data_IF_168313373128
#
_entry.id   IF_168313373128
#
_cell.length_a   1.000
_cell.length_b   1.000
_cell.length_c   1.000
_cell.angle_alpha   90.00
_cell.angle_beta   90.00
_cell.angle_gamma   90.00
#
_symmetry.space_group_name_H-M   'P 1'
#
loop_
_entity.id
_entity.type
_entity.pdbx_description
1 polymer ?
#
# COMPACT_ATOMS: atom_id res chain seq x y z
N UNK A 1 35.44 46.53 -12.14
CA UNK A 1 34.21 46.11 -12.94
C UNK A 1 34.02 45.04 -12.71
N UNK A 2 33.56 44.13 -12.36
CA UNK A 2 33.23 42.53 -12.34
C UNK A 2 32.26 42.45 -12.76
N UNK A 3 32.31 41.44 -13.78
CA UNK A 3 31.23 40.90 -14.39
C UNK A 3 29.89 39.71 -13.48
N UNK A 4 29.06 40.31 -13.56
CA UNK A 4 28.17 40.20 -12.40
C UNK A 4 27.98 38.20 -13.12
N UNK A 5 28.06 37.35 -12.46
CA UNK A 5 27.77 36.02 -12.19
C UNK A 5 25.97 35.79 -12.60
N UNK A 6 25.16 35.83 -13.67
CA UNK A 6 23.81 35.87 -13.79
C UNK A 6 23.69 34.16 -13.70
N UNK A 7 23.78 33.58 -12.83
CA UNK A 7 23.69 32.32 -12.65
C UNK A 7 22.21 31.95 -13.03
N UNK A 8 22.17 31.69 -14.22
CA UNK A 8 21.11 30.81 -14.66
C UNK A 8 20.27 29.95 -13.38
N UNK A 9 19.22 29.78 -12.80
CA UNK A 9 18.53 29.56 -11.81
C UNK A 9 18.12 27.76 -12.59
N UNK A 10 18.94 27.04 -12.34
CA UNK A 10 18.39 25.39 -13.02
C UNK A 10 17.28 24.90 -12.96
N UNK A 11 16.75 25.33 -13.80
CA UNK A 11 15.12 24.51 -13.39
C UNK A 11 14.89 23.04 -13.45
N UNK A 12 15.25 22.23 -12.17
CA UNK A 12 15.59 20.87 -12.14
C UNK A 12 13.95 20.46 -12.36
N UNK A 13 12.88 21.02 -12.38
CA UNK A 13 11.73 19.96 -13.01
C UNK A 13 11.46 19.96 -14.41
N UNK A 14 12.07 20.74 -15.20
CA UNK A 14 12.17 20.32 -16.52
C UNK A 14 13.24 19.26 -17.38
N UNK A 15 14.37 19.35 -15.80
CA UNK A 15 15.39 17.76 -16.52
C UNK A 15 14.52 17.09 -16.69
N UNK A 16 15.60 15.49 -17.07
CA UNK A 16 15.14 14.57 -17.80
C UNK A 16 16.14 13.85 -16.50
N UNK A 17 15.59 12.71 -16.23
CA UNK A 17 16.65 12.00 -15.43
C UNK A 17 18.09 11.70 -15.49
N UNK A 18 18.64 11.31 -16.97
CA UNK A 18 19.89 11.71 -17.23
C UNK A 18 20.85 12.62 -16.99
N UNK A 19 20.06 13.83 -17.12
CA UNK A 19 20.34 15.20 -16.41
C UNK A 19 20.47 15.54 -14.89
N UNK A 20 19.61 15.25 -14.39
CA UNK A 20 19.61 15.24 -12.86
C UNK A 20 20.47 14.98 -12.35
N UNK A 21 21.13 13.39 -12.92
CA UNK A 21 22.25 12.28 -12.67
C UNK A 21 23.75 12.96 -13.06
N UNK A 22 23.82 13.42 -14.09
CA UNK A 22 25.04 13.91 -14.16
C UNK A 22 25.12 15.97 -13.47
N UNK A 23 23.69 15.96 -13.37
CA UNK A 23 24.04 17.45 -12.10
C UNK A 23 24.74 16.86 -11.09
N UNK A 24 23.83 15.57 -9.89
CA UNK A 24 24.68 15.20 -9.02
C UNK A 24 26.10 14.95 -9.24
N UNK A 25 26.22 13.93 -9.90
CA UNK A 25 28.03 13.73 -9.99
C UNK A 25 28.70 14.68 -10.55
N UNK A 26 28.46 15.84 -10.89
CA UNK A 26 28.97 17.14 -10.84
C UNK A 26 29.42 17.96 -9.63
N UNK A 27 28.44 17.30 -8.72
CA UNK A 27 28.26 17.60 -7.11
C UNK A 27 27.01 18.40 -6.71
N UNK A 28 26.12 18.68 -7.72
CA UNK A 28 24.87 19.39 -7.02
C UNK A 28 23.69 18.67 -6.22
N UNK A 29 23.87 19.00 -5.23
CA UNK A 29 22.77 18.56 -3.96
C UNK A 29 21.62 18.91 -4.44
N UNK A 30 21.53 19.96 -4.89
CA UNK A 30 19.61 20.53 -5.01
C UNK A 30 19.29 19.07 -6.35
N UNK A 31 20.10 18.50 -7.08
CA UNK A 31 19.88 17.86 -8.33
C UNK A 31 19.14 16.49 -7.90
N UNK A 32 19.42 16.29 -6.76
CA UNK A 32 19.86 14.80 -5.72
C UNK A 32 18.55 15.21 -5.38
N UNK A 33 18.00 16.26 -4.54
CA UNK A 33 16.92 16.53 -4.07
C UNK A 33 15.95 16.38 -4.79
N UNK A 34 15.70 16.81 -5.59
CA UNK A 34 14.69 16.64 -7.31
C UNK A 34 14.36 15.06 -7.59
N UNK A 35 15.63 14.30 -7.70
CA UNK A 35 15.26 12.86 -7.85
C UNK A 35 14.85 12.54 -6.64
N UNK A 36 14.86 12.64 -4.80
CA UNK A 36 14.15 12.56 -4.10
C UNK A 36 12.64 12.48 -3.81
N UNK A 37 12.51 13.91 -4.41
CA UNK A 37 11.03 14.56 -4.57
C UNK A 37 10.04 13.68 -5.36
N UNK A 38 10.23 13.55 -6.89
CA UNK A 38 10.16 12.50 -7.56
C UNK A 38 9.91 11.29 -7.46
N UNK A 39 10.26 10.61 -6.66
CA UNK A 39 10.84 8.98 -6.18
C UNK A 39 9.98 8.68 -4.81
N UNK A 40 10.00 9.59 -4.05
CA UNK A 40 9.55 9.43 -2.44
C UNK A 40 8.76 8.41 -2.35
N UNK A 41 7.51 9.11 -2.77
CA UNK A 41 5.93 8.34 -2.77
C UNK A 41 6.09 7.11 -3.04
N UNK A 42 6.55 6.89 -4.39
CA UNK A 42 6.51 5.37 -4.77
C UNK A 42 7.63 4.55 -4.36
N UNK A 43 8.78 5.20 -3.85
CA UNK A 43 9.88 4.00 -2.68
C UNK A 43 9.48 3.51 -1.56
N UNK A 44 8.48 4.87 -1.28
CA UNK A 44 7.92 4.76 0.26
C UNK A 44 7.05 3.32 -0.14
N UNK A 45 6.27 3.56 -0.80
CA UNK A 45 5.08 2.28 -0.99
C UNK A 45 5.63 0.78 -1.44
N UNK A 46 6.59 0.85 -2.09
CA UNK A 46 7.40 -0.26 -2.42
C UNK A 46 8.45 -0.59 -0.88
N UNK A 47 8.66 0.11 -0.71
CA UNK A 47 9.32 -0.40 1.27
C UNK A 47 8.28 -0.70 1.66
N UNK A 48 7.07 -0.30 2.01
CA UNK A 48 5.90 -0.55 3.09
C UNK A 48 5.42 -1.71 2.67
N UNK A 49 5.60 -1.86 1.17
CA UNK A 49 5.06 -3.51 0.76
C UNK A 49 5.77 -4.66 0.65
N UNK A 50 6.92 -4.40 1.60
CA UNK A 50 7.61 -5.54 1.90
C UNK A 50 8.13 -5.40 3.53
N UNK A 51 8.02 -4.14 4.26
CA UNK A 51 8.30 -4.32 6.06
C UNK A 51 7.25 -4.32 6.19
N UNK A 52 5.74 -3.49 6.18
CA UNK A 52 4.91 -3.78 6.35
C UNK A 52 4.57 -2.75 7.79
N UNK A 53 5.78 -1.56 7.77
CA UNK A 53 5.57 -1.23 8.96
C UNK A 53 5.71 0.47 8.11
N UNK A 54 5.59 1.81 8.72
CA UNK A 54 5.22 2.94 8.23
C UNK A 54 6.83 3.84 8.37
N UNK A 55 7.32 3.44 9.87
CA UNK A 55 8.35 4.02 10.14
C UNK A 55 9.70 3.31 9.85
N UNK A 56 9.38 1.82 9.81
CA UNK A 56 10.78 1.00 9.38
C UNK A 56 10.43 1.56 7.49
N UNK A 57 9.64 1.64 6.65
CA UNK A 57 9.68 1.81 5.78
C UNK A 57 10.31 3.29 5.34
N UNK A 58 9.93 4.45 5.94
CA UNK A 58 10.88 5.46 6.39
C UNK A 58 12.35 5.37 6.38
N UNK A 59 12.69 4.63 7.36
CA UNK A 59 14.08 4.19 7.48
C UNK A 59 15.08 3.76 6.07
N UNK A 60 13.87 3.18 5.52
CA UNK A 60 14.84 1.63 4.68
C UNK A 60 14.80 2.70 3.40
N UNK A 61 13.80 4.00 3.26
CA UNK A 61 14.39 4.72 1.46
C UNK A 61 15.34 5.75 2.15
N UNK A 62 15.21 6.35 3.40
CA UNK A 62 15.98 6.86 3.83
C UNK A 62 17.73 6.44 3.97
N UNK A 63 18.18 5.24 4.10
CA UNK A 63 19.71 4.06 3.70
C UNK A 63 19.52 3.84 2.39
N UNK A 64 18.61 3.78 1.94
CA UNK A 64 18.72 3.32 0.48
C UNK A 64 18.72 4.83 -0.58
N UNK A 65 18.36 5.86 0.01
CA UNK A 65 19.26 6.99 -0.45
C UNK A 65 20.64 7.50 -0.53
N UNK A 66 20.84 7.52 0.52
CA UNK A 66 22.24 7.24 0.85
C UNK A 66 23.18 6.55 0.65
N UNK A 67 22.62 5.31 0.41
CA UNK A 67 23.57 3.90 -0.61
C UNK A 67 23.60 4.73 -2.22
N UNK A 68 22.17 5.06 -2.34
CA UNK A 68 22.04 5.71 -4.07
C UNK A 68 22.56 6.62 -4.32
N UNK A 69 22.96 7.61 -3.63
CA UNK A 69 23.85 8.81 -3.81
C UNK A 69 25.26 8.38 -3.81
N UNK A 70 25.59 7.24 -2.69
CA UNK A 70 27.08 7.19 -2.84
C UNK A 70 27.77 6.53 -4.17
N UNK A 71 26.64 5.58 -4.31
CA UNK A 71 26.77 4.32 -6.06
C UNK A 71 26.58 5.26 -7.26
N UNK A 72 25.74 6.82 -7.34
CA UNK A 72 25.48 7.18 -8.32
C UNK A 72 26.55 7.34 -9.72
N UNK A 73 27.76 7.33 -9.27
CA UNK A 73 28.73 7.50 -10.27
C UNK A 73 29.16 5.69 -10.88
N UNK A 74 28.20 5.21 -10.71
CA UNK A 74 28.02 3.76 -11.40
C UNK A 74 26.84 3.19 -12.50
N UNK A 75 25.91 4.44 -11.84
CA UNK A 75 24.54 4.57 -13.16
C UNK A 75 25.08 5.02 -14.18
N UNK A 76 24.36 3.33 -14.72
CA UNK A 76 25.05 3.64 -16.28
C UNK A 76 24.24 3.83 -17.16
N UNK A 77 22.79 4.07 -16.74
CA UNK A 77 21.26 3.93 -17.51
C UNK A 77 20.53 3.47 -18.26
N UNK A 78 21.22 1.86 -18.17
CA UNK A 78 20.22 0.70 -18.48
C UNK A 78 19.45 0.77 -18.27
N UNK A 79 18.65 0.89 -17.21
CA UNK A 79 17.13 1.17 -17.06
C UNK A 79 17.23 2.46 -16.62
N UNK A 80 15.74 2.75 -15.80
CA UNK A 80 15.17 4.14 -15.61
C UNK A 80 16.16 4.32 -14.36
N UNK A 81 16.29 5.69 -13.65
CA UNK A 81 16.58 5.74 -12.44
C UNK A 81 15.46 5.46 -11.50
N UNK A 82 14.66 5.10 -11.48
CA UNK A 82 12.94 4.89 -10.88
C UNK A 82 13.49 3.18 -10.62
N UNK A 83 13.81 2.69 -11.91
CA UNK A 83 13.95 1.10 -11.63
C UNK A 83 15.04 0.53 -10.91
N UNK A 84 16.81 1.55 -11.23
CA UNK A 84 17.47 1.58 -10.28
C UNK A 84 17.26 1.69 -8.53
N UNK A 85 16.96 2.53 -8.17
CA UNK A 85 16.61 3.17 -7.18
C UNK A 85 15.51 2.27 -6.08
N UNK A 86 14.65 1.79 -7.11
CA UNK A 86 13.50 0.39 -6.57
C UNK A 86 14.47 -0.62 -5.80
N UNK A 87 15.61 -1.28 -6.68
CA UNK A 87 15.95 -2.36 -6.84
C UNK A 87 16.59 -2.11 -5.05
N UNK A 88 17.57 -0.72 -4.98
CA UNK A 88 18.45 -0.42 -3.62
C UNK A 88 17.00 -0.51 -2.77
N UNK A 89 15.93 -0.22 -2.85
CA UNK A 89 15.00 0.02 -1.65
C UNK A 89 14.73 -1.42 -1.22
N UNK A 90 14.21 -2.46 -2.23
CA UNK A 90 14.37 -3.66 -2.20
C UNK A 90 14.93 -4.31 -1.59
N UNK A 91 16.62 -4.41 -2.12
CA UNK A 91 17.92 -4.83 -1.24
C UNK A 91 18.12 -4.37 0.31
N UNK A 92 17.29 -3.27 0.66
CA UNK A 92 17.71 -2.59 2.09
C UNK A 92 16.20 -3.47 2.57
N UNK A 93 15.00 -3.28 1.89
CA UNK A 93 14.03 -4.12 2.66
C UNK A 93 13.93 -5.09 2.94
N UNK A 94 14.43 -6.22 2.26
CA UNK A 94 14.89 -7.50 2.52
C UNK A 94 16.02 -7.48 3.29
N UNK A 95 17.04 -7.09 3.75
CA UNK A 95 18.48 -6.90 4.35
C UNK A 95 17.97 -6.65 5.63
N UNK A 96 17.09 -5.68 6.07
CA UNK A 96 16.54 -5.50 7.14
C UNK A 96 15.22 -6.91 7.52
N UNK A 97 14.62 -7.44 6.85
CA UNK A 97 13.86 -8.80 7.19
C UNK A 97 14.20 -9.54 7.84
N UNK A 98 15.93 -10.28 6.57
CA UNK A 98 16.50 -11.38 7.31
C UNK A 98 17.24 -11.14 8.15
N UNK A 99 17.14 -9.93 8.62
CA UNK A 99 17.87 -9.48 10.00
C UNK A 99 16.83 -10.01 11.31
N UNK A 100 15.71 -9.74 11.46
CA UNK A 100 14.26 -9.56 12.23
C UNK A 100 14.45 -11.29 12.34
N UNK A 101 14.12 -12.18 10.98
CA UNK A 101 14.20 -13.24 11.03
C UNK A 101 15.20 -14.18 10.96
N UNK A 102 15.95 -14.83 12.31
CA UNK A 102 16.52 -15.96 12.07
C UNK A 102 16.40 -16.82 11.36
N UNK A 103 17.05 -17.32 10.39
CA UNK A 103 16.45 -18.55 9.69
C UNK A 103 15.28 -19.52 9.99
N UNK A 104 13.94 -19.14 9.09
CA UNK A 104 13.00 -20.42 8.35
C UNK A 104 13.46 -19.80 7.00
N UNK A 105 12.87 -20.99 6.54
CA UNK A 105 13.15 -21.64 4.74
C UNK A 105 11.89 -20.88 4.17
N UNK A 106 12.32 -20.56 3.08
CA UNK A 106 11.59 -19.70 2.38
C UNK A 106 10.16 -20.80 2.01
N UNK A 107 10.35 -22.34 2.45
CA UNK A 107 9.44 -22.92 1.28
C UNK A 107 7.99 -23.26 2.10
N UNK A 108 7.98 -22.71 3.03
CA UNK A 108 6.54 -22.60 4.05
C UNK A 108 6.25 -21.57 4.60
N UNK A 109 5.41 -20.53 3.68
CA UNK A 109 4.16 -19.81 4.30
C UNK A 109 2.96 -20.15 4.13
N UNK A 110 2.40 -21.27 5.09
CA UNK A 110 1.29 -21.20 5.32
C UNK A 110 0.82 -19.66 6.53
N UNK A 111 0.08 -19.36 6.01
CA UNK A 111 -0.88 -18.27 7.14
C UNK A 111 -0.25 -18.19 8.32
N UNK A 112 0.38 -16.73 9.16
CA UNK A 112 0.74 -16.34 9.93
C UNK A 112 -0.09 -14.94 10.48
N UNK A 113 -0.73 -15.31 11.02
CA UNK A 113 -1.52 -13.58 11.14
C UNK A 113 -0.70 -12.65 11.29
N UNK A 114 -1.42 -11.33 10.81
CA UNK A 114 -0.06 -10.25 10.90
C UNK A 114 -0.71 -9.34 12.02
N UNK A 115 0.27 -9.04 12.62
CA UNK A 115 -0.13 -8.17 14.33
C UNK A 115 -0.37 -6.81 13.15
N UNK A 116 -1.57 -5.99 14.30
CA UNK A 116 -2.18 -5.11 13.29
C UNK A 116 -0.88 -3.60 13.51
N UNK A 117 -0.53 -3.40 12.59
CA UNK A 117 0.44 -2.03 12.46
C UNK A 117 -0.31 -0.97 12.17
N UNK A 118 -0.48 -0.04 12.92
CA UNK A 118 -1.07 1.44 13.28
C UNK A 118 -0.73 2.38 11.83
N UNK A 119 -2.01 2.65 10.88
CA UNK A 119 -1.94 2.82 9.70
C UNK A 119 -2.27 4.48 10.00
N UNK A 120 -1.01 5.28 9.78
CA UNK A 120 -0.88 6.56 9.69
C UNK A 120 -1.68 7.12 7.96
N UNK A 121 -2.72 7.91 8.84
CA UNK A 121 -3.19 8.02 6.80
C UNK A 121 -2.74 9.53 6.43
N UNK A 122 -2.04 9.19 5.00
CA UNK A 122 -2.12 10.53 4.24
C UNK A 122 -2.19 11.77 4.16
N UNK A 123 -1.84 12.64 4.06
CA UNK A 123 -2.94 14.03 3.90
C UNK A 123 -3.05 13.99 2.27
N UNK A 124 -3.83 14.21 1.78
CA UNK A 124 -4.64 14.41 0.84
C UNK A 124 -5.03 15.48 0.60
N UNK A 125 -4.20 16.09 -0.49
CA UNK A 125 -4.21 17.59 -1.24
C UNK A 125 -5.47 17.67 -1.95
N UNK A 126 -6.42 17.78 -1.51
CA UNK A 126 -7.67 17.99 -2.49
C UNK A 126 -8.85 19.42 -2.03
N UNK A 127 -9.34 20.23 -2.88
CA UNK A 127 -10.19 21.59 -2.61
C UNK A 127 -11.10 20.93 -1.78
N UNK A 128 -12.15 22.53 -1.11
CA UNK A 128 -12.95 22.30 -0.57
C UNK A 128 -14.43 20.59 -1.14
N UNK A 129 -14.39 20.12 -0.65
CA UNK A 129 -15.51 18.64 -0.67
C UNK A 129 -16.11 18.96 0.35
N UNK A 130 -17.54 18.50 0.53
CA UNK A 130 -18.42 17.92 1.59
C UNK A 130 -17.97 17.04 2.65
N UNK A 131 -17.76 17.43 3.71
CA UNK A 131 -16.85 16.56 5.27
C UNK A 131 -17.49 15.70 4.73
N UNK A 132 -18.69 15.20 5.00
CA UNK A 132 -19.12 14.00 4.91
C UNK A 132 -18.76 13.20 3.42
N UNK A 133 -18.50 13.64 2.41
CA UNK A 133 -18.06 12.40 1.47
C UNK A 133 -16.25 12.51 1.50
N UNK A 134 -15.92 13.54 2.47
CA UNK A 134 -14.60 13.27 2.25
C UNK A 134 -14.38 12.13 3.32
N UNK A 135 -15.30 11.85 4.64
CA UNK A 135 -15.00 11.07 5.53
C UNK A 135 -15.48 9.38 5.33
N UNK A 136 -16.32 9.38 4.32
CA UNK A 136 -16.66 8.39 3.65
C UNK A 136 -15.42 7.73 2.61
N UNK A 137 -14.96 8.77 2.07
CA UNK A 137 -13.56 8.31 1.46
C UNK A 137 -12.63 8.01 2.00
N UNK A 138 -12.18 8.62 3.50
CA UNK A 138 -11.10 8.22 4.34
C UNK A 138 -11.54 6.54 5.10
N UNK A 139 -12.56 6.79 5.03
CA UNK A 139 -12.77 5.07 5.81
C UNK A 139 -13.09 3.72 4.88
N UNK A 140 -13.40 3.88 3.55
CA UNK A 140 -12.62 2.98 1.77
C UNK A 140 -11.17 3.16 1.97
N UNK A 141 -10.62 4.24 2.04
CA UNK A 141 -9.05 4.16 2.27
C UNK A 141 -8.60 3.29 2.71
N UNK A 142 -9.07 3.34 4.07
CA UNK A 142 -8.34 2.81 5.30
C UNK A 142 -8.75 1.43 5.29
N UNK A 143 -10.00 0.94 4.72
CA UNK A 143 -10.49 -0.28 4.83
C UNK A 143 -9.38 -0.98 3.83
N UNK A 144 -9.23 -0.01 2.29
CA UNK A 144 -7.86 -1.08 1.29
C UNK A 144 -6.68 -1.14 1.74
N UNK A 145 -6.55 0.11 3.00
CA UNK A 145 -4.85 -0.26 3.53
C UNK A 145 -4.28 -1.15 4.17
N UNK A 146 -5.39 -1.34 5.23
CA UNK A 146 -5.62 -2.54 6.11
C UNK A 146 -5.83 -4.16 5.13
N UNK A 147 -6.56 -4.07 4.08
CA UNK A 147 -6.42 -5.08 3.08
C UNK A 147 -5.47 -5.50 2.39
N UNK A 148 -4.97 -4.18 2.26
CA UNK A 148 -3.41 -4.71 1.86
C UNK A 148 -2.40 -5.30 2.16
N UNK A 149 -2.61 -4.40 3.68
CA UNK A 149 -1.36 -4.62 4.68
C UNK A 149 -1.25 -6.15 5.53
N UNK A 150 -3.05 -6.93 5.17
CA UNK A 150 -3.15 -7.89 5.49
C UNK A 150 -2.56 -9.19 4.46
N UNK A 151 -2.42 -8.68 3.90
CA UNK A 151 -1.92 -9.65 2.22
C UNK A 151 -0.66 -10.13 3.04
N UNK A 152 -0.04 -11.55 2.75
CA UNK A 152 1.59 -12.20 2.94
C UNK A 152 2.44 -11.40 1.87
N UNK A 153 3.63 -11.05 2.67
CA UNK A 153 4.83 -10.50 1.66
C UNK A 153 4.73 -10.44 0.89
N UNK A 154 4.82 -11.83 -0.01
CA UNK A 154 5.20 -11.98 -1.79
C UNK A 154 4.23 -11.91 -2.14
N UNK A 155 2.53 -11.42 -1.80
CA UNK A 155 1.68 -11.23 -2.60
C UNK A 155 1.23 -9.51 -2.45
N UNK A 156 1.44 -9.10 -1.46
CA UNK A 156 1.40 -7.81 -1.08
C UNK A 156 2.27 -7.03 -1.91
N UNK A 157 3.57 -7.27 -2.08
CA UNK A 157 4.70 -6.43 -2.51
C UNK A 157 4.56 -6.53 -4.15
N UNK A 158 4.05 -8.01 -4.79
CA UNK A 158 3.48 -7.52 -6.28
C UNK A 158 2.50 -6.84 -6.46
N UNK A 159 1.15 -7.17 -5.58
CA UNK A 159 -0.20 -6.37 -5.86
C UNK A 159 0.95 -4.66 -5.97
N UNK A 160 1.55 -4.54 -4.72
CA UNK A 160 1.68 -2.70 -4.54
C UNK A 160 2.64 -2.63 -6.09
N UNK A 161 3.66 -3.42 -6.78
CA UNK A 161 4.19 -3.00 -7.88
C UNK A 161 3.51 -3.09 -8.99
N UNK A 162 2.33 -3.60 -9.15
CA UNK A 162 1.80 -3.89 -9.93
C UNK A 162 0.42 -2.99 -10.07
N UNK A 163 -0.06 -3.03 -9.30
CA UNK A 163 -1.67 -2.52 -9.36
C UNK A 163 -1.14 -0.80 -8.68
N UNK A 164 -0.55 -0.34 -8.13
CA UNK A 164 -0.49 0.95 -7.41
C UNK A 164 0.55 1.24 -8.29
N UNK A 165 1.81 1.05 -8.46
CA UNK A 165 3.08 1.78 -8.64
C UNK A 165 2.61 1.41 -10.36
N UNK A 166 2.02 0.60 -10.72
CA UNK A 166 1.87 0.36 -12.53
C UNK A 166 2.77 0.13 -13.38
N UNK A 167 4.06 -1.22 -12.27
CA UNK A 167 4.85 -1.34 -12.73
C UNK A 167 4.55 -2.52 -13.63
N UNK A 168 5.62 -2.96 -15.25
CA UNK A 168 5.27 -4.05 -15.90
C UNK A 168 5.16 -5.29 -15.72
N UNK A 169 4.99 -6.83 -16.30
CA UNK A 169 5.44 -7.55 -15.44
C UNK A 169 6.72 -8.23 -15.38
N UNK A 170 7.56 -7.60 -16.18
CA UNK A 170 9.02 -7.70 -16.55
C UNK A 170 9.67 -6.63 -15.77
N UNK A 171 9.32 -5.88 -15.53
CA UNK A 171 9.89 -4.17 -13.93
C UNK A 171 9.89 -5.49 -12.91
N UNK A 172 8.30 -5.89 -13.03
CA UNK A 172 8.12 -6.63 -11.24
C UNK A 172 8.59 -7.86 -11.02
N UNK A 173 8.91 -8.50 -12.60
CA UNK A 173 10.32 -9.50 -12.42
C UNK A 173 11.31 -9.58 -12.33
N UNK A 174 11.90 -8.80 -12.41
CA UNK A 174 13.59 -8.03 -12.55
C UNK A 174 13.65 -7.33 -11.16
N UNK A 175 13.06 -6.61 -11.01
CA UNK A 175 13.08 -6.02 -9.42
C UNK A 175 13.22 -7.23 -8.58
N UNK A 176 12.34 -8.14 -8.72
CA UNK A 176 11.95 -9.21 -7.58
C UNK A 176 12.93 -10.70 -7.53
N UNK A 177 13.51 -10.32 -8.61
CA UNK A 177 14.01 -11.58 -8.93
C UNK A 177 13.34 -12.69 -9.34
N UNK A 178 12.12 -12.43 -9.90
CA UNK A 178 11.25 -13.43 -10.29
C UNK A 178 10.63 -13.64 -11.60
N UNK A 179 10.21 -15.20 -12.01
CA UNK A 179 9.78 -15.18 -13.08
C UNK A 179 8.50 -14.94 -13.75
N UNK A 180 8.31 -14.36 -14.61
CA UNK A 180 7.04 -13.52 -15.28
C UNK A 180 5.56 -13.94 -14.95
N UNK A 181 5.77 -15.49 -14.82
CA UNK A 181 4.49 -16.39 -14.37
C UNK A 181 4.45 -16.49 -12.65
N UNK A 182 5.37 -16.65 -12.53
CA UNK A 182 5.31 -16.44 -11.22
C UNK A 182 4.55 -14.78 -10.14
N UNK A 183 5.23 -13.46 -11.02
CA UNK A 183 4.64 -12.48 -10.87
C UNK A 183 2.58 -12.47 -11.29
N UNK A 184 2.31 -13.32 -12.09
CA UNK A 184 1.18 -13.31 -12.82
C UNK A 184 0.40 -14.18 -11.94
N UNK A 185 1.00 -15.08 -11.20
CA UNK A 185 0.42 -15.98 -10.23
C UNK A 185 0.02 -15.27 -8.86
N UNK A 186 1.29 -14.66 -8.15
CA UNK A 186 1.25 -13.62 -7.27
C UNK A 186 0.51 -13.05 -6.98
N UNK A 187 -0.11 -11.92 -7.93
CA UNK A 187 -0.99 -10.85 -8.26
C UNK A 187 -2.13 -11.50 -8.40
N UNK A 188 -3.01 -12.65 -9.12
CA UNK A 188 -3.95 -13.14 -9.35
C UNK A 188 -4.33 -13.52 -7.59
N UNK A 189 -3.25 -14.06 -7.50
CA UNK A 189 -3.27 -15.27 -5.44
C UNK A 189 -4.02 -13.43 -4.88
N UNK A 190 -3.09 -12.30 -5.00
CA UNK A 190 -3.48 -10.98 -3.97
C UNK A 190 -4.46 -10.39 -4.26
N UNK A 191 -5.44 -10.66 -5.30
CA UNK A 191 -6.71 -9.92 -5.66
C UNK A 191 -7.30 -10.97 -5.36
N UNK A 192 -7.54 -12.29 -5.42
CA UNK A 192 -8.63 -13.01 -5.00
C UNK A 192 -8.47 -12.32 -2.89
N UNK A 193 -7.22 -12.73 -2.44
CA UNK A 193 -7.38 -12.61 -0.55
C UNK A 193 -8.06 -11.09 -0.56
N UNK A 194 -7.93 -10.28 -1.59
CA UNK A 194 -8.08 -8.82 -1.27
C UNK A 194 -9.33 -8.88 -1.29
N UNK A 195 -10.46 -9.56 -2.87
CA UNK A 195 -11.41 -9.38 -2.55
C UNK A 195 -12.24 -10.19 -1.25
N UNK A 196 -11.50 -11.65 -0.76
CA UNK A 196 -12.18 -11.98 0.19
C UNK A 196 -12.19 -11.16 1.63
N UNK A 197 -10.98 -11.02 2.10
CA UNK A 197 -10.79 -9.79 3.13
C UNK A 197 -12.01 -8.26 2.87
N UNK A 198 -12.42 -7.96 1.38
CA UNK A 198 -13.07 -6.74 1.27
C UNK A 198 -14.62 -7.30 1.70
N UNK A 199 -14.66 -8.41 0.96
CA UNK A 199 -15.96 -9.06 1.16
C UNK A 199 -16.40 -9.12 2.74
N UNK A 200 -15.80 -9.59 3.23
CA UNK A 200 -15.95 -10.36 4.59
C UNK A 200 -16.09 -8.97 5.53
N UNK A 201 -15.25 -8.08 5.20
CA UNK A 201 -15.29 -6.29 6.20
C UNK A 201 -16.47 -5.85 5.72
N UNK A 202 -17.38 -5.55 4.34
CA UNK A 202 -18.36 -5.13 4.04
C UNK A 202 -19.79 -5.92 4.70
N UNK A 203 -19.58 -7.25 5.05
CA UNK A 203 -20.43 -8.31 5.12
C UNK A 203 -21.09 -8.39 7.06
N UNK A 204 -20.12 -8.03 7.43
CA UNK A 204 -19.73 -7.57 8.37
C UNK A 204 -20.48 -6.55 9.32
N UNK A 205 -20.35 -5.00 8.42
CA UNK A 205 -20.75 -3.64 8.30
C UNK A 205 -22.16 -3.84 7.90
N UNK A 206 -22.51 -4.30 7.13
CA UNK A 206 -23.87 -4.54 6.58
C UNK A 206 -24.52 -5.53 7.65
N UNK A 207 -24.14 -6.51 8.22
CA UNK A 207 -24.98 -6.74 9.69
C UNK A 207 -25.13 -6.39 10.60
N UNK A 208 -24.30 -5.53 11.01
CA UNK A 208 -23.97 -4.56 12.26
C UNK A 208 -24.88 -3.31 11.83
N UNK A 209 -25.34 -2.74 10.50
CA UNK A 209 -26.41 -1.86 10.12
C UNK A 209 -27.62 -2.39 9.83
N UNK A 210 -27.99 -3.75 9.62
CA UNK A 210 -29.04 -4.25 10.10
C UNK A 210 -29.41 -5.44 10.77
N UNK A 211 -29.26 -4.35 12.19
CA UNK A 211 -29.34 -5.87 13.28
C UNK A 211 -31.09 -6.52 13.61
N UNK A 212 -31.68 -6.78 13.29
CA UNK A 212 -33.12 -7.84 13.29
C UNK A 212 -32.86 -8.58 14.48
N UNK A 213 -31.60 -7.87 15.32
CA UNK A 213 -31.52 -9.02 16.91
C UNK A 213 -31.80 -8.27 17.82
N UNK A 214 -32.09 -9.25 19.34
CA UNK A 214 -32.61 -8.16 20.53
C UNK A 214 -34.13 -7.50 20.44
N UNK A 215 -34.86 -6.69 20.97
CA UNK A 215 -35.73 -5.82 21.23
C UNK A 215 -36.84 -6.36 20.27
N UNK A 216 -36.65 -6.18 18.93
CA UNK A 216 -37.43 -6.27 17.01
C UNK A 216 -37.59 -7.55 17.06
N UNK A 217 -36.69 -8.70 17.50
CA UNK A 217 -37.10 -10.06 17.44
C UNK A 217 -37.70 -10.37 18.07
N UNK A 218 -37.77 -9.99 19.88
CA UNK A 218 -38.54 -10.61 20.84
C UNK A 218 -40.26 -9.91 20.93
N UNK A 219 -40.30 -8.68 20.06
CA UNK A 219 -41.36 -8.34 19.98
C UNK A 219 -42.28 -8.68 18.67
N UNK A 220 -41.65 -9.23 17.42
CA UNK A 220 -41.79 -9.78 16.93
C UNK A 220 -42.65 -11.36 16.93
N UNK A 221 -41.64 -12.21 17.47
CA UNK A 221 -42.13 -13.17 18.11
C UNK A 221 -43.24 -13.18 18.99
N UNK A 222 -43.34 -12.20 20.16
CA UNK A 222 -44.59 -12.03 21.05
C UNK A 222 -45.80 -11.16 20.40
N UNK A 223 -45.62 -11.04 19.20
CA UNK A 223 -47.03 -10.61 18.43
C UNK A 223 -47.28 -11.73 17.56
N UNK A 224 -46.73 -12.28 17.25
CA UNK A 224 -46.73 -13.84 16.15
C UNK A 224 -47.67 -14.90 17.25
N UNK A 225 -46.85 -14.99 18.32
CA UNK A 225 -47.99 -15.88 19.89
C UNK A 225 -49.36 -15.38 19.75
N UNK A 226 -49.18 -14.02 20.14
CA UNK A 226 -50.08 -13.97 20.47
C UNK A 226 -51.43 -13.36 19.21
N UNK A 227 -51.40 -13.57 18.36
CA UNK A 227 -52.02 -13.89 17.38
C UNK A 227 -52.55 -15.37 16.77
N UNK A 228 -51.47 -16.31 17.35
CA UNK A 228 -51.98 -17.86 17.48
C UNK A 228 -52.99 -18.38 18.47
N UNK A 229 -52.25 -17.91 19.68
CA UNK A 229 -53.44 -18.01 20.31
C UNK A 229 -54.86 -17.07 20.80
N UNK A 230 -55.36 -16.10 19.80
CA UNK A 230 -56.18 -14.88 19.69
C UNK A 230 -57.17 -16.16 18.52
N UNK A 231 -56.64 -16.67 17.61
CA UNK A 231 -56.72 -17.89 16.61
C UNK A 231 -57.08 -18.93 16.90
N UNK A 232 -56.79 -19.74 18.45
CA UNK A 232 -57.15 -20.88 18.91
C UNK A 232 -58.31 -21.12 19.40
N UNK A 233 -58.41 -20.33 19.90
CA UNK A 233 -59.98 -19.78 20.97
C UNK A 233 -61.14 -19.95 20.05
N UNK A 234 -61.90 -20.85 20.21
CA UNK A 234 -63.02 -21.95 19.64
C UNK A 234 -64.52 -20.35 20.06
N UNK A 235 -64.87 -20.55 18.88
CA UNK A 235 -66.49 -19.78 18.88
C UNK A 235 -66.70 -20.11 19.93
N UNK A 236 -67.39 -19.08 21.31
CA UNK A 236 -68.43 -19.38 22.25
C UNK A 236 -69.56 -19.39 21.66
N UNK A 237 -70.06 -20.91 22.12
CA UNK A 237 -71.35 -20.81 21.13
C UNK A 237 -72.57 -20.56 22.14
N UNK A 238 -73.04 -19.67 21.59
CA UNK A 238 -74.69 -19.35 22.25
C UNK A 238 -75.70 -19.90 21.21
#
# INVERSE_FOLDING_TARGET
MTPSDRGFAIDYVALQDAELVACVQSGDRQAFRHIMQRCNQRLFRIARGVVNDDAEAEDVVQAAYVHAYEKLDGFRGEASLTTWLTRIVLNEAYGRLRQRRPTVSIEQVDVVHADSGRVIPFPSKYGHEDPAAAAARDQVRHLLEHAVAGLPEAFRIVFVMREIEQCSVEETGAALGLRHETVKTRLHRARRLLRAALHDSVSSTLNEAFPFLGPRCDRLTSAVLRRLEANASPPSDE
#
